data_IF_948847908979
#
_entry.id   IF_948847908979
#
_cell.length_a   1.000
_cell.length_b   1.000
_cell.length_c   1.000
_cell.angle_alpha   90.00
_cell.angle_beta   90.00
_cell.angle_gamma   90.00
#
_symmetry.space_group_name_H-M   'P 1'
#
loop_
_entity.id
_entity.type
_entity.pdbx_description
1 polymer ?
#
# COMPACT_ATOMS: atom_id res chain seq x y z
N UNK A 1 39.86 -41.65 -36.93
CA UNK A 1 39.77 -40.78 -36.24
C UNK A 1 38.42 -40.31 -35.53
N UNK A 2 37.86 -40.55 -34.56
CA UNK A 2 36.55 -40.16 -34.25
C UNK A 2 36.59 -38.56 -33.65
N UNK A 3 35.47 -37.86 -33.16
CA UNK A 3 34.55 -38.42 -32.35
C UNK A 3 33.07 -37.98 -33.47
N UNK A 4 31.50 -38.06 -33.32
CA UNK A 4 31.00 -38.86 -32.28
C UNK A 4 29.80 -37.41 -32.03
N UNK A 5 29.13 -37.51 -32.95
CA UNK A 5 27.27 -37.08 -32.78
C UNK A 5 26.98 -37.19 -31.83
N UNK A 6 26.57 -36.19 -30.33
CA UNK A 6 25.46 -36.61 -29.73
C UNK A 6 24.38 -35.88 -29.75
N UNK A 7 23.34 -35.82 -29.88
CA UNK A 7 22.24 -35.16 -29.48
C UNK A 7 21.60 -34.83 -28.29
N UNK A 8 21.54 -33.76 -27.60
CA UNK A 8 21.10 -33.79 -26.13
C UNK A 8 19.52 -33.98 -26.59
N UNK A 9 18.53 -34.17 -25.75
CA UNK A 9 17.18 -34.02 -25.98
C UNK A 9 16.79 -32.71 -24.78
N UNK A 10 16.20 -31.58 -25.57
CA UNK A 10 15.55 -30.33 -24.91
C UNK A 10 14.96 -31.11 -23.80
N UNK A 11 15.02 -30.60 -22.17
CA UNK A 11 13.98 -30.78 -21.60
C UNK A 11 13.05 -30.05 -21.65
N UNK A 12 11.63 -30.20 -21.57
CA UNK A 12 11.15 -29.49 -21.81
C UNK A 12 10.56 -28.35 -20.40
N UNK A 13 10.86 -27.34 -20.48
CA UNK A 13 10.42 -26.07 -19.61
C UNK A 13 8.70 -26.34 -18.63
N UNK A 14 9.11 -26.61 -16.98
CA UNK A 14 7.44 -26.72 -16.52
C UNK A 14 6.54 -25.68 -16.23
N UNK A 15 5.92 -25.77 -17.28
CA UNK A 15 4.19 -25.35 -17.31
C UNK A 15 3.77 -24.11 -16.37
N UNK A 16 4.01 -22.97 -16.24
CA UNK A 16 3.46 -22.02 -15.29
C UNK A 16 1.88 -22.46 -14.75
N UNK A 17 2.20 -22.78 -13.20
CA UNK A 17 1.12 -22.88 -12.86
C UNK A 17 -0.33 -21.56 -12.98
N UNK A 18 -1.24 -22.16 -12.94
CA UNK A 18 -2.30 -21.51 -13.57
C UNK A 18 -2.82 -20.10 -12.54
N UNK A 19 -3.13 -19.10 -13.43
CA UNK A 19 -3.90 -17.78 -12.58
C UNK A 19 -4.89 -18.11 -11.30
N UNK A 20 -3.73 -17.60 -10.32
CA UNK A 20 -4.46 -17.78 -8.78
C UNK A 20 -4.90 -16.23 -9.45
N UNK A 21 -6.54 -16.43 -9.34
CA UNK A 21 -7.47 -15.60 -8.67
C UNK A 21 -7.40 -14.20 -8.22
N UNK A 22 -7.24 -13.04 -9.05
CA UNK A 22 -7.71 -11.79 -8.56
C UNK A 22 -8.90 -11.62 -7.30
N UNK A 23 -8.27 -11.48 -6.19
CA UNK A 23 -9.32 -11.04 -5.00
C UNK A 23 -8.56 -9.23 -5.22
N UNK A 24 -9.44 -8.69 -5.94
CA UNK A 24 -9.58 -7.57 -5.70
C UNK A 24 -9.66 -6.88 -4.53
N UNK A 25 -9.59 -5.50 -3.95
CA UNK A 25 -10.56 -4.76 -3.08
C UNK A 25 -11.59 -4.93 -2.67
N UNK A 26 -12.46 -5.74 -1.62
CA UNK A 26 -13.88 -5.38 -2.13
C UNK A 26 -14.61 -4.63 -1.65
N UNK A 27 -15.21 -3.67 -3.47
CA UNK A 27 -15.67 -2.34 -3.43
C UNK A 27 -16.97 -2.86 -2.52
N UNK A 28 -17.23 -2.35 -1.95
CA UNK A 28 -18.73 -2.53 -0.56
C UNK A 28 -19.39 -1.71 -1.54
N UNK A 29 -20.55 -2.18 -2.62
CA UNK A 29 -21.44 -1.75 -3.28
C UNK A 29 -22.50 -1.62 -2.13
N UNK A 30 -22.97 -0.14 -1.47
CA UNK A 30 -23.94 0.16 -0.31
C UNK A 30 -24.98 0.36 -1.15
N UNK A 31 -26.05 -1.30 -1.06
CA UNK A 31 -27.15 -1.38 -1.51
C UNK A 31 -28.29 -0.89 -0.51
N UNK A 32 -29.06 0.08 -0.47
CA UNK A 32 -29.90 0.25 -0.19
C UNK A 32 -30.81 -0.72 -0.04
N UNK A 33 -31.10 -1.81 0.82
CA UNK A 33 -32.35 -2.55 0.55
C UNK A 33 -33.19 -2.28 1.91
N UNK A 34 -34.51 -1.99 1.02
CA UNK A 34 -35.17 -1.89 2.26
C UNK A 34 -35.67 -3.22 2.92
N UNK A 35 -36.02 -2.96 4.04
CA UNK A 35 -36.69 -4.17 4.58
C UNK A 35 -37.66 -5.19 4.79
N UNK A 36 -36.97 -6.67 4.40
CA UNK A 36 -38.24 -7.37 4.43
C UNK A 36 -37.71 -8.78 5.34
N UNK A 37 -38.36 -9.02 6.57
CA UNK A 37 -37.63 -9.90 7.56
C UNK A 37 -37.88 -11.39 7.12
N UNK A 38 -37.09 -12.30 7.09
CA UNK A 38 -37.07 -13.80 7.24
C UNK A 38 -35.55 -13.97 7.25
N UNK A 39 -35.19 -15.07 9.21
CA UNK A 39 -34.11 -15.79 9.16
C UNK A 39 -33.57 -16.70 8.22
N UNK A 40 -32.37 -16.78 8.42
CA UNK A 40 -31.65 -18.16 8.25
C UNK A 40 -30.15 -17.60 8.43
N UNK A 41 -29.31 -18.11 10.33
CA UNK A 41 -27.82 -18.11 9.68
C UNK A 41 -26.73 -17.69 9.32
N UNK A 42 -26.71 -16.71 10.12
CA UNK A 42 -25.13 -16.10 10.35
C UNK A 42 -24.12 -16.56 10.81
N UNK A 43 -22.76 -16.23 10.62
CA UNK A 43 -22.15 -17.00 10.60
C UNK A 43 -21.56 -17.00 12.67
N UNK A 44 -21.04 -18.11 12.85
CA UNK A 44 -20.55 -18.18 14.44
C UNK A 44 -20.34 -16.79 14.93
N UNK A 45 -20.53 -16.54 16.16
CA UNK A 45 -21.03 -15.55 16.59
C UNK A 45 -19.52 -15.08 17.39
N UNK A 46 -19.28 -13.67 16.93
CA UNK A 46 -18.51 -12.68 17.75
C UNK A 46 -19.34 -12.75 19.23
N UNK A 47 -18.88 -12.91 20.25
CA UNK A 47 -18.87 -12.48 21.61
C UNK A 47 -17.79 -11.47 21.56
N UNK A 48 -18.04 -10.52 21.73
CA UNK A 48 -17.37 -9.41 22.80
C UNK A 48 -17.71 -9.11 24.67
N UNK A 49 -17.92 -10.36 24.95
CA UNK A 49 -17.71 -9.87 26.76
C UNK A 49 -16.65 -8.31 26.89
N UNK A 50 -17.43 -7.48 28.04
CA UNK A 50 -16.75 -6.37 28.78
C UNK A 50 -15.13 -6.44 28.21
N UNK A 51 -14.84 -5.65 27.96
CA UNK A 51 -13.04 -5.09 27.87
C UNK A 51 -12.65 -5.78 29.22
N UNK A 52 -12.16 -6.72 29.43
CA UNK A 52 -11.80 -7.53 30.58
C UNK A 52 -10.23 -6.84 30.71
N UNK A 53 -9.65 -6.02 31.72
CA UNK A 53 -8.86 -5.54 32.21
C UNK A 53 -7.44 -6.00 32.10
N UNK A 54 -7.77 -7.37 31.42
CA UNK A 54 -6.17 -8.20 30.57
C UNK A 54 -6.10 -7.39 28.86
N UNK A 55 -5.47 -6.48 29.51
CA UNK A 55 -4.99 -5.93 28.00
C UNK A 55 -3.66 -6.91 27.76
N UNK A 56 -3.46 -6.70 26.42
CA UNK A 56 -1.90 -7.84 25.94
C UNK A 56 -1.06 -6.83 26.01
N UNK A 57 0.43 -6.70 26.89
CA UNK A 57 1.77 -6.29 26.89
C UNK A 57 1.86 -6.08 25.73
N UNK A 58 2.53 -4.81 25.46
CA UNK A 58 3.46 -4.89 23.83
C UNK A 58 4.31 -5.89 23.72
N UNK A 59 5.20 -6.73 24.75
CA UNK A 59 6.16 -7.24 25.19
C UNK A 59 5.39 -8.49 24.64
N UNK A 60 4.47 -9.05 25.02
CA UNK A 60 3.79 -10.32 24.42
C UNK A 60 3.43 -10.67 22.65
N UNK A 61 3.37 -9.45 22.10
CA UNK A 61 2.72 -9.23 20.77
C UNK A 61 4.25 -9.82 19.90
N UNK A 62 3.90 -10.08 18.60
CA UNK A 62 5.08 -10.90 18.11
C UNK A 62 4.96 -10.03 16.46
N UNK A 63 5.53 -9.94 15.68
CA UNK A 63 5.41 -9.81 14.68
C UNK A 63 5.56 -10.94 13.51
N UNK A 64 4.01 -10.64 12.64
CA UNK A 64 3.73 -11.86 11.83
C UNK A 64 2.55 -12.49 12.16
N UNK A 65 1.87 -12.33 13.98
CA UNK A 65 1.21 -12.51 14.32
C UNK A 65 -0.58 -12.10 13.46
N UNK A 66 -1.34 -12.74 13.49
CA UNK A 66 -2.72 -12.38 13.45
C UNK A 66 -3.44 -12.14 14.00
N UNK A 67 -4.13 -11.16 14.44
CA UNK A 67 -4.91 -10.27 15.18
C UNK A 67 -6.22 -10.33 15.22
N UNK A 68 -7.63 -10.57 15.60
CA UNK A 68 -8.63 -9.88 15.30
C UNK A 68 -8.26 -8.03 15.82
N UNK A 69 -8.90 -7.29 15.19
CA UNK A 69 -8.89 -5.95 14.88
C UNK A 69 -10.33 -5.35 15.20
N UNK A 70 -10.14 -4.36 15.96
CA UNK A 70 -12.15 -3.12 15.42
C UNK A 70 -11.23 -1.69 15.44
N UNK A 71 -11.54 -1.03 13.94
CA UNK A 71 -11.44 0.28 13.50
C UNK A 71 -11.53 1.28 14.74
N UNK A 72 -11.18 1.94 15.66
CA UNK A 72 -11.67 3.18 16.66
C UNK A 72 -11.76 3.66 15.67
N UNK A 73 -10.81 4.96 14.85
CA UNK A 73 -11.63 6.02 14.36
C UNK A 73 -10.30 6.16 13.38
N UNK A 74 -10.91 6.71 12.06
CA UNK A 74 -9.20 7.08 11.40
C UNK A 74 -8.52 8.31 11.52
N UNK A 75 -7.33 8.33 11.33
CA UNK A 75 -6.71 9.55 11.91
C UNK A 75 -5.94 10.21 10.26
N UNK A 76 -6.47 11.41 10.32
CA UNK A 76 -6.44 12.34 9.00
C UNK A 76 -6.58 11.84 8.17
N UNK A 77 -5.34 11.56 7.07
CA UNK A 77 -5.04 11.21 5.72
C UNK A 77 -3.88 9.87 5.88
N UNK A 78 -3.47 9.38 7.09
CA UNK A 78 -2.84 8.66 7.56
C UNK A 78 -2.80 7.25 7.19
N UNK A 79 -3.86 6.98 7.77
CA UNK A 79 -4.29 5.47 8.28
C UNK A 79 -5.35 5.53 9.27
N UNK A 80 -5.89 5.07 10.17
CA UNK A 80 -6.78 4.30 11.11
C UNK A 80 -5.70 3.55 12.88
N UNK A 81 -6.43 4.25 13.42
CA UNK A 81 -6.21 3.91 15.07
C UNK A 81 -7.37 2.56 15.40
N UNK A 82 -6.44 1.16 15.47
CA UNK A 82 -6.88 -0.06 15.62
C UNK A 82 -6.98 -0.69 17.05
N UNK A 83 -8.19 -1.06 17.61
CA UNK A 83 -8.16 -1.77 19.02
C UNK A 83 -7.99 -3.32 18.50
N UNK A 84 -6.71 -3.80 19.01
CA UNK A 84 -6.55 -5.75 19.04
C UNK A 84 -6.29 -6.09 20.21
N UNK A 85 -7.03 -5.74 21.49
CA UNK A 85 -7.14 -5.98 22.47
C UNK A 85 -5.96 -5.59 23.52
N UNK A 86 -4.27 -4.90 22.92
CA UNK A 86 -3.56 -4.74 23.38
C UNK A 86 -3.52 -3.48 24.69
N UNK A 87 -2.62 -3.45 25.31
CA UNK A 87 -2.28 -2.05 26.20
C UNK A 87 -2.14 -0.67 25.39
N UNK A 88 -1.42 -0.77 24.11
CA UNK A 88 -1.63 0.00 23.53
C UNK A 88 -2.54 0.18 22.03
N UNK A 89 -3.29 1.21 22.13
CA UNK A 89 -3.96 1.12 20.25
C UNK A 89 -2.98 1.34 19.23
N UNK A 90 -2.89 0.02 18.02
CA UNK A 90 -2.12 0.08 17.00
C UNK A 90 -2.55 0.50 15.88
N UNK A 91 -1.96 0.51 14.57
CA UNK A 91 -2.10 2.03 13.93
C UNK A 91 -1.60 1.06 12.68
N UNK A 92 -2.37 1.44 11.71
CA UNK A 92 -2.92 1.14 10.50
C UNK A 92 -2.53 2.06 9.37
N UNK A 93 -1.19 1.91 8.62
CA UNK A 93 -0.84 3.24 7.18
C UNK A 93 -1.93 2.87 6.64
N UNK A 94 -1.81 3.95 5.54
CA UNK A 94 -3.13 4.05 4.73
C UNK A 94 -2.42 2.73 3.82
N UNK A 95 -1.70 3.09 3.24
CA UNK A 95 -0.52 2.05 2.65
C UNK A 95 -1.10 0.65 2.73
N UNK A 96 -0.96 0.00 3.82
CA UNK A 96 -1.39 -0.80 4.75
C UNK A 96 -3.06 -1.51 4.77
N UNK A 97 -3.58 -0.29 4.41
CA UNK A 97 -5.13 -1.05 4.75
C UNK A 97 -5.76 -2.11 3.67
N UNK A 98 -5.13 -1.89 2.59
CA UNK A 98 -5.22 -3.38 1.99
C UNK A 98 -4.42 -3.53 0.83
N UNK A 99 -4.42 -4.59 0.10
CA UNK A 99 -3.78 -4.73 -0.90
C UNK A 99 -4.12 -3.32 -2.60
N UNK A 100 -3.38 -3.32 -3.04
CA UNK A 100 -3.40 -2.23 -4.01
C UNK A 100 -3.29 -0.58 -3.13
N UNK A 101 -3.91 0.42 -4.15
CA UNK A 101 -4.52 1.40 -3.64
C UNK A 101 -6.05 1.61 -3.11
N UNK A 102 -6.11 2.12 -1.87
CA UNK A 102 -7.48 2.10 -0.85
C UNK A 102 -8.09 3.37 -1.91
N UNK A 103 -9.20 2.58 -2.95
CA UNK A 103 -9.89 3.35 -3.47
C UNK A 103 -11.09 4.43 -2.74
N UNK A 104 -11.65 3.99 -2.26
CA UNK A 104 -12.48 4.45 -0.78
C UNK A 104 -11.25 5.33 -0.33
N UNK A 105 -10.22 5.51 0.09
CA UNK A 105 -9.50 6.31 0.67
C UNK A 105 -9.33 5.97 2.07
N UNK A 106 -10.02 7.28 2.84
CA UNK A 106 -9.49 7.09 4.57
C UNK A 106 -11.53 6.44 4.98
N UNK A 107 -12.11 6.11 4.04
CA UNK A 107 -13.14 5.63 4.35
C UNK A 107 -13.21 4.02 3.74
N UNK A 108 -12.11 3.26 3.53
CA UNK A 108 -12.69 2.35 3.14
C UNK A 108 -12.54 1.14 4.64
N UNK A 109 -12.32 1.85 5.97
CA UNK A 109 -12.41 1.06 7.02
C UNK A 109 -13.32 2.13 8.03
N UNK A 110 -14.46 2.01 7.87
CA UNK A 110 -15.40 2.52 9.61
C UNK A 110 -15.00 2.47 10.80
N UNK A 111 -15.37 3.53 11.06
CA UNK A 111 -15.31 3.21 12.83
C UNK A 111 -15.99 1.95 13.44
N UNK A 112 -15.91 1.26 14.17
CA UNK A 112 -16.45 0.28 14.81
C UNK A 112 -16.60 -1.16 13.49
N UNK A 113 -16.04 -1.31 12.11
CA UNK A 113 -15.40 -2.24 11.21
C UNK A 113 -14.12 -3.33 12.44
N UNK A 114 -14.77 -4.76 12.11
CA UNK A 114 -14.17 -5.87 12.64
C UNK A 114 -12.94 -6.02 11.22
N UNK A 115 -11.99 -6.82 11.30
CA UNK A 115 -11.16 -7.12 10.32
C UNK A 115 -10.02 -8.03 11.04
N UNK A 116 -9.45 -8.65 10.53
CA UNK A 116 -7.95 -10.02 10.59
C UNK A 116 -7.00 -8.74 10.32
N UNK A 117 -5.88 -8.57 11.48
CA UNK A 117 -5.03 -8.04 10.97
C UNK A 117 -3.25 -8.91 11.10
N UNK A 118 -2.56 -8.17 10.44
CA UNK A 118 -0.90 -8.81 11.01
C UNK A 118 -0.19 -8.09 11.34
N UNK A 119 0.41 -8.01 12.89
CA UNK A 119 1.41 -7.22 13.18
C UNK A 119 2.53 -7.14 12.08
N UNK A 120 2.09 -5.85 11.73
CA UNK A 120 3.93 -5.66 10.52
C UNK A 120 4.86 -5.17 11.21
N UNK A 121 5.23 -4.30 12.40
CA UNK A 121 6.32 -3.89 13.00
C UNK A 121 5.71 -3.40 14.51
N UNK A 122 7.16 -3.25 15.21
CA UNK A 122 6.90 -3.33 16.70
C UNK A 122 7.85 -2.05 17.45
N UNK A 123 7.45 -1.19 17.26
CA UNK A 123 8.52 -0.02 17.73
C UNK A 123 8.21 0.23 19.33
N UNK A 124 8.76 0.97 20.08
CA UNK A 124 8.69 1.20 21.56
C UNK A 124 7.96 1.39 21.94
N UNK A 125 7.04 2.43 21.32
CA UNK A 125 5.39 3.24 21.54
C UNK A 125 4.42 2.98 20.92
N UNK A 126 4.90 1.76 19.56
CA UNK A 126 3.92 1.46 18.76
C UNK A 126 3.20 0.35 18.09
N UNK A 127 2.32 0.04 17.87
CA UNK A 127 2.35 -1.43 17.15
C UNK A 127 1.58 -0.59 15.51
N UNK A 128 2.77 -1.48 14.71
CA UNK A 128 2.15 -1.41 12.92
C UNK A 128 1.34 -2.76 12.73
N UNK A 129 0.18 -2.02 12.04
CA UNK A 129 -0.43 -3.40 11.29
C UNK A 129 -0.56 -3.47 9.82
N UNK A 130 -1.15 -4.59 9.37
CA UNK A 130 -1.31 -4.36 8.14
C UNK A 130 -2.63 -5.91 7.90
N UNK A 131 -3.38 -5.04 6.88
CA UNK A 131 -4.03 -6.31 5.94
C UNK A 131 -3.62 -7.06 4.76
N UNK A 132 -2.99 -6.18 4.25
CA UNK A 132 -1.85 -6.75 2.94
C UNK A 132 -1.56 -8.42 2.85
N UNK A 133 -1.43 -8.73 1.91
CA UNK A 133 -1.26 -10.41 1.98
C UNK A 133 0.59 -10.34 1.13
N UNK A 134 0.86 -11.41 1.70
CA UNK A 134 2.43 -11.41 1.25
C UNK A 134 3.45 -11.68 2.43
N UNK A 135 4.60 -11.01 1.83
CA UNK A 135 5.61 -10.54 3.09
C UNK A 135 5.26 -9.71 3.93
N UNK A 136 6.00 -9.44 5.25
CA UNK A 136 5.86 -8.51 6.25
C UNK A 136 7.19 -7.20 6.27
N UNK A 137 8.33 -7.75 5.36
CA UNK A 137 9.06 -7.08 4.71
C UNK A 137 8.60 -5.36 3.98
N UNK A 138 9.30 -4.60 4.99
CA UNK A 138 9.37 -3.71 4.48
C UNK A 138 10.05 -2.30 3.83
N UNK A 139 10.62 -1.92 3.23
CA UNK A 139 11.36 -0.29 2.96
C UNK A 139 11.52 0.67 4.13
N UNK A 140 12.64 0.91 4.19
CA UNK A 140 12.54 1.93 5.20
C UNK A 140 11.31 3.14 4.83
N UNK A 141 10.65 3.48 5.91
CA UNK A 141 9.84 4.50 5.61
C UNK A 141 10.53 6.20 5.24
N UNK A 142 10.39 6.59 4.29
CA UNK A 142 10.82 7.51 3.52
C UNK A 142 9.79 8.64 3.59
N UNK A 143 10.52 10.10 4.31
CA UNK A 143 9.16 11.44 3.97
C UNK A 143 10.17 12.61 3.43
N UNK A 144 11.31 12.65 3.14
CA UNK A 144 12.13 13.85 2.50
C UNK A 144 11.40 14.38 1.53
N UNK A 145 10.85 16.03 1.76
CA UNK A 145 10.35 16.55 1.08
C UNK A 145 11.61 17.12 -0.29
N UNK A 146 10.84 17.57 -0.96
CA UNK A 146 11.79 17.75 -1.95
C UNK A 146 12.37 19.58 -1.84
N UNK A 147 13.52 20.11 -2.04
CA UNK A 147 14.52 21.15 -1.80
C UNK A 147 14.30 22.06 -3.20
N UNK A 148 14.28 23.27 -2.90
CA UNK A 148 14.59 24.40 -3.88
C UNK A 148 15.86 23.67 -5.34
N UNK A 149 16.43 23.19 -5.03
CA UNK A 149 17.81 22.67 -5.61
C UNK A 149 17.17 21.42 -6.43
N UNK A 150 16.10 20.55 -5.85
CA UNK A 150 15.74 19.33 -5.99
C UNK A 150 15.15 19.45 -7.35
N UNK A 151 13.94 20.71 -7.00
CA UNK A 151 12.95 20.62 -7.92
C UNK A 151 13.36 21.20 -9.21
N UNK A 152 14.66 22.30 -9.05
CA UNK A 152 15.11 23.22 -10.23
C UNK A 152 15.86 21.82 -11.16
N UNK A 153 16.47 20.97 -10.83
CA UNK A 153 17.13 19.76 -11.03
C UNK A 153 16.39 19.28 -12.54
N UNK A 154 15.19 18.92 -12.00
CA UNK A 154 14.08 18.86 -12.84
C UNK A 154 13.32 19.36 -13.46
N UNK A 155 13.38 21.05 -13.94
CA UNK A 155 13.02 22.04 -14.46
C UNK A 155 13.83 21.64 -16.05
N UNK A 156 14.84 21.13 -16.80
CA UNK A 156 15.73 20.93 -17.81
C UNK A 156 14.97 19.16 -18.55
N UNK A 157 14.22 18.86 -18.07
CA UNK A 157 14.21 17.61 -18.37
C UNK A 157 12.65 17.57 -19.81
N UNK A 158 13.50 16.51 -20.49
CA UNK A 158 12.36 16.14 -21.82
C UNK A 158 11.44 15.77 -21.44
N UNK A 159 10.58 16.03 -22.34
CA UNK A 159 8.73 16.04 -22.22
C UNK A 159 8.72 14.74 -21.64
N UNK A 160 9.50 13.78 -22.77
CA UNK A 160 9.54 12.42 -22.57
C UNK A 160 10.06 10.90 -21.86
N UNK A 161 11.19 12.24 -20.84
CA UNK A 161 12.05 11.10 -20.24
C UNK A 161 11.80 10.67 -18.96
N UNK A 162 11.39 9.36 -19.48
CA UNK A 162 10.69 8.61 -18.28
C UNK A 162 12.23 8.11 -16.89
N UNK A 163 11.71 8.40 -15.60
CA UNK A 163 12.20 7.87 -14.46
C UNK A 163 11.85 6.52 -14.04
N UNK A 164 13.05 5.95 -13.29
CA UNK A 164 12.38 4.89 -11.97
C UNK A 164 12.50 5.21 -10.87
N UNK A 165 10.76 5.39 -10.13
CA UNK A 165 10.50 5.69 -9.25
C UNK A 165 10.34 4.60 -8.16
N UNK A 166 10.44 4.68 -6.88
CA UNK A 166 10.21 3.64 -6.27
C UNK A 166 8.60 4.27 -4.97
N UNK A 167 7.42 3.17 -4.97
CA UNK A 167 6.17 4.06 -4.16
C UNK A 167 7.37 3.40 -2.81
N UNK A 168 6.82 4.62 -1.82
CA UNK A 168 7.13 5.39 -0.77
C UNK A 168 6.50 5.37 0.81
N UNK A 169 4.56 5.67 0.16
CA UNK A 169 3.84 5.74 0.62
C UNK A 169 2.52 6.21 -0.18
N UNK A 170 1.78 5.96 0.49
CA UNK A 170 -0.16 6.42 0.27
C UNK A 170 -0.81 7.50 0.65
N UNK A 171 -1.57 8.29 0.16
CA UNK A 171 -2.46 8.84 0.55
C UNK A 171 -3.66 9.22 -0.07
N UNK A 172 -4.60 9.75 0.49
CA UNK A 172 -6.19 9.61 -0.34
C UNK A 172 -5.77 11.00 -1.90
N UNK A 173 -4.61 11.69 -1.15
CA UNK A 173 -5.26 12.52 -2.86
C UNK A 173 -3.49 11.69 -3.97
N UNK A 174 -3.15 10.27 -3.96
CA UNK A 174 -2.42 9.56 -4.61
C UNK A 174 -1.14 9.26 -4.13
N UNK A 175 -0.23 8.37 -4.94
CA UNK A 175 0.63 7.39 -4.47
C UNK A 175 1.76 8.75 -4.33
N UNK A 176 2.70 8.33 -2.96
CA UNK A 176 4.10 8.79 -2.72
C UNK A 176 4.92 8.05 -3.19
N UNK A 177 5.89 8.37 -4.12
CA UNK A 177 6.96 8.37 -5.04
C UNK A 177 8.31 8.85 -4.53
N UNK A 178 9.14 7.96 -4.28
CA UNK A 178 10.82 8.19 -3.99
C UNK A 178 10.82 8.01 -5.36
N UNK A 179 11.50 9.59 -5.51
CA UNK A 179 12.45 9.73 -6.70
C UNK A 179 14.14 10.44 -6.45
N UNK A 180 14.73 9.55 -7.49
CA UNK A 180 16.04 10.02 -7.68
C UNK A 180 16.88 11.46 -7.48
N UNK A 181 17.44 11.87 -6.72
CA UNK A 181 18.35 13.37 -7.32
C UNK A 181 18.97 13.26 -8.52
N UNK A 182 19.04 14.25 -9.09
CA UNK A 182 19.72 14.06 -10.45
C UNK A 182 21.15 15.31 -10.07
N UNK A 183 21.16 16.00 -8.96
CA UNK A 183 22.33 16.87 -8.67
C UNK A 183 23.06 15.78 -7.41
N UNK A 184 23.31 14.93 -7.51
CA UNK A 184 24.10 14.35 -6.54
C UNK A 184 23.37 14.24 -4.57
N UNK A 185 22.23 15.24 -4.76
CA UNK A 185 21.74 15.12 -3.16
C UNK A 185 20.91 13.30 -3.20
N UNK A 186 20.24 13.60 -2.05
CA UNK A 186 19.63 12.72 -1.89
C UNK A 186 18.57 12.51 -2.40
N UNK A 187 17.45 11.45 -2.47
CA UNK A 187 16.20 11.49 -2.90
C UNK A 187 15.17 12.27 -2.13
N UNK A 188 14.19 12.51 -3.04
CA UNK A 188 12.75 13.52 -2.30
C UNK A 188 11.78 12.53 -2.63
N UNK A 189 11.09 12.72 -1.89
CA UNK A 189 9.10 12.30 -2.27
C UNK A 189 8.71 12.98 -3.33
N UNK A 190 8.15 12.72 -4.44
CA UNK A 190 6.61 13.94 -5.06
C UNK A 190 5.13 12.41 -5.05
N UNK A 191 4.46 13.49 -5.56
CA UNK A 191 3.13 12.70 -5.25
C UNK A 191 2.30 12.74 -6.95
N UNK A 192 2.56 11.28 -6.84
CA UNK A 192 1.80 10.69 -8.58
C UNK A 192 0.02 10.85 -8.26
N UNK A 193 -0.41 11.93 -8.98
CA UNK A 193 -2.44 11.89 -8.68
C UNK A 193 -2.84 10.46 -8.97
N UNK A 194 -3.78 10.53 -8.41
CA UNK A 194 -4.75 9.39 -8.94
C UNK A 194 -5.37 9.44 -10.39
N UNK A 195 -5.49 10.44 -11.01
CA UNK A 195 -5.57 10.68 -11.99
C UNK A 195 -4.61 10.72 -13.07
N UNK A 196 -3.50 10.85 -12.77
CA UNK A 196 -2.16 10.79 -13.64
C UNK A 196 -1.71 9.16 -13.36
N UNK A 197 -2.37 8.26 -12.58
CA UNK A 197 -1.96 6.59 -12.49
C UNK A 197 -2.63 6.16 -13.09
N UNK A 198 -1.70 4.76 -13.88
CA UNK A 198 -2.30 3.67 -14.35
C UNK A 198 -3.09 2.88 -13.69
N UNK A 199 -4.33 2.29 -14.05
CA UNK A 199 -5.50 1.78 -12.86
C UNK A 199 -4.58 0.13 -12.70
N UNK A 200 -3.70 -0.55 -13.35
CA UNK A 200 -2.57 -1.52 -13.16
C UNK A 200 -2.03 -1.30 -11.60
N UNK A 201 -0.86 -0.09 -11.90
CA UNK A 201 -0.75 0.39 -11.03
C UNK A 201 -1.22 0.57 -9.41
N UNK A 202 -3.01 0.93 -9.62
CA UNK A 202 -3.25 1.01 -8.91
C UNK A 202 -4.16 -0.35 -8.02
N UNK A 203 -4.25 -1.26 -8.81
CA UNK A 203 -4.47 -2.29 -8.16
C UNK A 203 -3.53 -3.16 -7.81
N UNK A 204 -2.25 -2.92 -8.28
CA UNK A 204 -1.21 -3.56 -7.59
C UNK A 204 -0.02 -2.91 -6.76
N UNK A 205 -0.33 -1.64 -6.30
CA UNK A 205 0.37 -0.50 -5.42
C UNK A 205 0.57 -1.26 -4.16
N UNK A 206 2.35 -0.90 -4.12
CA UNK A 206 2.93 -1.97 -2.90
C UNK A 206 4.11 -0.78 -2.27
N UNK A 207 4.44 -0.42 -1.27
CA UNK A 207 5.72 -0.12 -0.65
C UNK A 207 6.93 -0.84 -1.56
N UNK A 208 7.68 0.31 -2.01
CA UNK A 208 8.57 -0.51 -2.42
C UNK A 208 9.04 -1.29 -3.86
N UNK A 209 7.52 -0.98 -4.70
CA UNK A 209 7.36 -1.48 -5.88
C UNK A 209 7.52 -0.03 -7.02
N UNK A 210 8.60 -0.42 -7.71
CA UNK A 210 9.40 0.30 -9.01
C UNK A 210 8.48 0.67 -10.13
N UNK A 211 8.24 2.26 -10.33
CA UNK A 211 7.47 2.73 -11.36
C UNK A 211 7.84 3.10 -11.85
N UNK A 212 7.75 3.06 -13.21
CA UNK A 212 8.17 4.25 -14.33
C UNK A 212 7.27 5.58 -14.27
N UNK A 213 7.88 6.74 -14.53
CA UNK A 213 7.01 8.12 -14.45
C UNK A 213 7.65 8.71 -15.34
N UNK A 214 6.68 10.26 -16.32
CA UNK A 214 7.30 10.66 -16.94
C UNK A 214 7.18 12.45 -16.06
N UNK A 215 8.06 12.95 -16.42
CA UNK A 215 8.25 14.71 -15.60
C UNK A 215 7.24 15.71 -16.64
N UNK A 216 6.01 16.05 -16.07
CA UNK A 216 5.63 17.17 -17.03
C UNK A 216 5.50 17.79 -16.93
N UNK A 217 6.58 18.61 -15.23
CA UNK A 217 6.86 19.86 -15.18
C UNK A 217 7.18 19.90 -13.49
N UNK A 218 7.11 21.12 -12.91
CA UNK A 218 7.76 21.62 -11.79
C UNK A 218 7.04 22.78 -11.35
N UNK A 219 6.67 22.36 -9.77
CA UNK A 219 5.52 23.22 -9.29
C UNK A 219 7.08 24.82 -8.08
N UNK A 220 7.47 25.83 -8.52
CA UNK A 220 8.49 26.41 -7.76
C UNK A 220 7.85 26.82 -6.45
N UNK A 221 6.37 27.08 -6.59
CA UNK A 221 5.77 27.75 -5.13
C UNK A 221 5.64 26.83 -4.27
N UNK A 222 5.12 25.37 -4.79
CA UNK A 222 4.77 24.50 -3.78
C UNK A 222 6.04 23.33 -3.68
N UNK A 223 6.94 23.88 -4.40
CA UNK A 223 8.29 22.91 -4.28
C UNK A 223 7.94 21.66 -4.39
N UNK A 224 7.34 21.43 -6.16
CA UNK A 224 6.96 19.77 -6.32
C UNK A 224 7.60 19.34 -7.86
N UNK A 225 8.13 18.20 -8.00
CA UNK A 225 7.75 17.76 -9.10
C UNK A 225 6.65 17.24 -10.00
N UNK A 226 6.06 17.09 -10.89
CA UNK A 226 4.63 16.98 -11.17
C UNK A 226 5.56 15.63 -12.26
N UNK A 227 4.42 14.60 -12.02
CA UNK A 227 4.96 13.53 -12.62
C UNK A 227 3.66 12.91 -13.30
N UNK A 228 3.51 11.51 -13.99
CA UNK A 228 2.36 11.14 -14.42
C UNK A 228 2.99 10.30 -15.46
N UNK A 229 2.02 9.07 -15.17
CA UNK A 229 2.12 7.74 -16.38
C UNK A 229 1.31 7.90 -17.11
N UNK A 230 0.73 8.71 -17.50
CA UNK A 230 -0.10 9.06 -18.88
C UNK A 230 0.54 9.60 -19.77
N UNK A 231 0.59 8.89 -20.86
CA UNK A 231 0.93 9.29 -22.07
C UNK A 231 0.59 10.54 -22.51
N UNK A 232 1.34 11.11 -22.63
CA UNK A 232 1.56 12.85 -22.65
C UNK A 232 0.46 13.20 -24.34
N UNK A 233 -1.09 13.63 -23.92
CA UNK A 233 -1.26 13.99 -24.70
C UNK A 233 -0.35 14.88 -25.63
N UNK A 234 -0.63 14.72 -27.14
CA UNK A 234 -0.11 15.35 -27.70
C UNK A 234 -1.20 16.39 -28.02
#
# INVERSE_FOLDING_TARGET
MAPSTAAHPEKPLPAAPDAMVRQGCPATKVGVFLLAAAIFGGPKGWSFAEVSDERIPLADLKVGEEMDARIKKPWRMFGWFVDIGATKDAFMEFEEGCDGFPVDGINTWRKGASLTVRILDLDVDRIYLTTRTGPLERPPRFRRAPTAEDVESYGNMDANEIIDTSVCGMSPGGIWLRVPSRNAGEDFRTLLRLEDCEESVKESARLGMTVPVSVTGIDREKKRVLVTMMTAKR
#
